data_IF_831606814964
#
_entry.id   IF_831606814964
#
_cell.length_a   1.000
_cell.length_b   1.000
_cell.length_c   1.000
_cell.angle_alpha   90.00
_cell.angle_beta   90.00
_cell.angle_gamma   90.00
#
_symmetry.space_group_name_H-M   'P 1'
#
loop_
_entity.id
_entity.type
_entity.pdbx_description
1 polymer ?
#
# COMPACT_ATOMS: atom_id res chain seq x y z
N UNK A 1 4.77 -21.62 -38.48
CA UNK A 1 4.53 -21.34 -37.51
C UNK A 1 5.29 -21.07 -36.23
N UNK A 2 4.97 -19.57 -36.24
CA UNK A 2 5.85 -18.85 -34.94
C UNK A 2 4.90 -19.09 -33.66
N UNK A 3 5.96 -19.43 -33.17
CA UNK A 3 6.34 -19.85 -31.26
C UNK A 3 5.60 -18.38 -30.90
N UNK A 4 4.63 -18.40 -30.37
CA UNK A 4 4.63 -17.17 -29.07
C UNK A 4 5.30 -17.22 -28.07
N UNK A 5 6.41 -16.56 -27.93
CA UNK A 5 7.52 -16.90 -26.51
C UNK A 5 6.46 -15.88 -25.61
N UNK A 6 6.24 -16.03 -24.40
CA UNK A 6 5.78 -15.86 -23.09
C UNK A 6 6.99 -14.75 -22.76
N UNK A 7 6.54 -13.34 -23.43
CA UNK A 7 7.07 -12.51 -22.96
C UNK A 7 6.64 -11.56 -21.79
N UNK A 8 6.28 -12.18 -20.78
CA UNK A 8 4.94 -11.58 -19.65
C UNK A 8 5.61 -11.87 -18.16
N UNK A 9 6.70 -12.94 -18.14
CA UNK A 9 7.13 -13.15 -16.36
C UNK A 9 8.74 -12.67 -16.16
N UNK A 10 9.20 -12.13 -16.72
CA UNK A 10 10.73 -10.98 -16.61
C UNK A 10 10.45 -9.50 -15.93
N UNK A 11 9.14 -9.49 -16.45
CA UNK A 11 9.16 -8.08 -15.91
C UNK A 11 8.52 -7.59 -14.69
N UNK A 12 7.65 -8.18 -13.50
CA UNK A 12 7.40 -8.37 -13.13
C UNK A 12 7.97 -7.99 -11.68
N UNK A 13 8.90 -9.37 -11.77
CA UNK A 13 10.27 -9.92 -10.81
C UNK A 13 11.36 -8.28 -10.78
N UNK A 14 11.59 -8.30 -12.16
CA UNK A 14 12.14 -6.47 -12.07
C UNK A 14 12.00 -5.79 -11.23
N UNK A 15 10.72 -5.47 -11.40
CA UNK A 15 10.07 -4.05 -11.06
C UNK A 15 9.93 -4.26 -9.43
N UNK A 16 9.41 -5.43 -8.95
CA UNK A 16 9.58 -5.80 -7.11
C UNK A 16 11.06 -5.94 -7.02
N UNK A 17 11.74 -6.15 -7.58
CA UNK A 17 13.61 -5.97 -7.21
C UNK A 17 14.12 -4.36 -6.84
N UNK A 18 13.35 -3.66 -8.51
CA UNK A 18 13.62 -2.43 -8.34
C UNK A 18 13.06 -1.24 -7.46
N UNK A 19 11.76 -1.78 -6.84
CA UNK A 19 10.89 -0.90 -5.67
C UNK A 19 11.56 -1.57 -4.59
N UNK A 20 11.65 -2.37 -3.77
CA UNK A 20 12.74 -2.92 -2.80
C UNK A 20 13.96 -1.97 -2.91
N UNK A 21 14.64 -1.93 -4.05
CA UNK A 21 16.04 -1.50 -3.31
C UNK A 21 15.73 -0.03 -3.49
N UNK A 22 15.02 0.72 -4.02
CA UNK A 22 14.28 1.95 -4.19
C UNK A 22 13.82 2.07 -2.49
N UNK A 23 13.02 1.53 -1.94
CA UNK A 23 12.45 1.38 -0.44
C UNK A 23 13.74 1.45 0.30
N UNK A 24 14.71 0.89 0.42
CA UNK A 24 15.98 0.72 1.57
C UNK A 24 16.88 1.63 1.06
N UNK A 25 16.71 2.29 -0.17
CA UNK A 25 17.34 3.57 -0.37
C UNK A 25 16.92 4.41 -0.24
N UNK A 26 15.63 4.66 0.15
CA UNK A 26 14.75 5.84 1.01
C UNK A 26 14.79 5.94 2.01
N UNK A 27 14.60 4.67 3.01
CA UNK A 27 14.78 4.10 4.49
C UNK A 27 16.11 4.77 4.79
N UNK A 28 17.44 4.20 4.16
CA UNK A 28 18.66 4.61 4.52
C UNK A 28 18.98 6.41 4.58
N UNK A 29 18.19 7.19 3.53
CA UNK A 29 18.66 8.15 3.53
C UNK A 29 17.33 9.21 3.83
N UNK A 30 16.93 9.07 4.06
CA UNK A 30 15.49 10.22 4.57
C UNK A 30 15.35 10.40 6.22
N UNK A 31 16.23 11.48 6.07
CA UNK A 31 16.12 11.86 7.55
C UNK A 31 14.79 11.91 7.95
N UNK A 32 13.98 11.27 9.20
CA UNK A 32 12.68 10.82 9.91
C UNK A 32 12.83 11.30 10.90
N UNK A 33 11.64 11.89 11.40
CA UNK A 33 11.35 12.38 12.80
C UNK A 33 11.47 11.59 14.02
N UNK A 34 11.26 10.27 13.39
CA UNK A 34 11.44 9.31 14.45
C UNK A 34 12.00 8.22 13.21
N UNK A 35 12.47 7.34 13.99
CA UNK A 35 13.56 6.07 13.48
C UNK A 35 12.19 4.99 13.04
N UNK A 36 12.56 5.17 11.64
CA UNK A 36 11.99 4.12 10.39
C UNK A 36 12.80 3.13 10.40
N UNK A 37 11.99 1.44 10.31
CA UNK A 37 12.54 0.38 9.73
C UNK A 37 11.99 -0.57 8.95
N UNK A 38 10.97 0.28 8.26
CA UNK A 38 10.34 -0.60 7.43
C UNK A 38 9.41 0.25 6.30
N UNK A 39 9.41 -0.10 5.33
CA UNK A 39 9.09 0.51 4.22
C UNK A 39 7.83 0.06 2.92
N UNK A 40 6.74 0.70 2.91
CA UNK A 40 6.47 -0.19 1.72
C UNK A 40 5.64 0.57 0.66
N UNK A 41 5.77 0.40 -0.97
CA UNK A 41 4.98 1.36 -1.89
C UNK A 41 3.70 0.37 -1.77
N UNK A 42 2.38 1.87 -1.68
CA UNK A 42 1.35 1.76 -2.38
C UNK A 42 1.20 1.70 -3.56
N UNK A 43 0.51 1.17 -4.03
CA UNK A 43 0.48 1.24 -6.10
C UNK A 43 -0.78 0.72 -6.29
N UNK A 44 -1.56 1.27 -7.33
CA UNK A 44 -2.56 1.17 -8.00
C UNK A 44 -2.36 -0.81 -8.69
N UNK A 45 -3.27 -1.49 -8.70
CA UNK A 45 -2.98 -3.09 -8.74
C UNK A 45 -4.12 -3.32 -9.75
N UNK A 46 -3.76 -4.15 -10.67
CA UNK A 46 -4.81 -4.70 -11.75
C UNK A 46 -4.08 -5.98 -12.05
N UNK A 47 -5.04 -6.84 -11.68
CA UNK A 47 -4.86 -8.51 -11.94
C UNK A 47 -6.31 -8.86 -12.39
N UNK A 48 -6.14 -9.60 -13.63
CA UNK A 48 -7.18 -10.15 -13.83
C UNK A 48 -8.76 -10.20 -13.71
N UNK A 49 -9.33 -9.20 -13.86
CA UNK A 49 -10.97 -9.06 -13.06
C UNK A 49 -10.50 -7.71 -11.84
N UNK A 50 -9.58 -7.77 -11.52
CA UNK A 50 -9.50 -7.28 -9.79
C UNK A 50 -8.77 -5.90 -10.24
N UNK A 51 -9.13 -4.68 -9.55
CA UNK A 51 -9.24 -3.13 -9.57
C UNK A 51 -9.15 -3.27 -8.12
N UNK A 52 -8.04 -2.52 -7.14
CA UNK A 52 -7.68 -2.12 -5.83
C UNK A 52 -6.00 -1.63 -6.44
N UNK A 53 -5.75 -1.41 -4.39
CA UNK A 53 -4.28 -1.12 -4.30
C UNK A 53 -3.49 -2.17 -4.01
N UNK A 54 -2.53 -2.37 -4.43
CA UNK A 54 -1.76 -3.60 -4.10
C UNK A 54 -0.29 -2.82 -3.39
N UNK A 55 0.54 -3.46 -2.60
CA UNK A 55 1.87 -3.29 -1.55
C UNK A 55 3.01 -3.96 -2.62
N UNK A 56 4.05 -3.47 -2.67
CA UNK A 56 4.94 -3.91 -2.33
C UNK A 56 5.79 -3.61 -1.35
N UNK A 57 7.24 -4.45 -0.51
CA UNK A 57 7.05 -4.00 0.75
C UNK A 57 9.10 -4.51 0.41
N UNK A 58 9.34 -3.80 1.59
CA UNK A 58 10.81 -3.79 1.91
C UNK A 58 11.43 -5.24 1.65
N UNK A 59 11.05 -6.11 2.52
CA UNK A 59 11.63 -7.51 2.01
C UNK A 59 11.36 -8.16 0.59
N UNK A 60 10.45 -7.71 -0.34
CA UNK A 60 10.64 -7.93 -2.51
C UNK A 60 9.46 -8.52 -1.89
N UNK A 61 8.10 -8.41 -1.33
CA UNK A 61 6.95 -9.19 -1.04
C UNK A 61 6.22 -8.13 -2.56
N UNK A 62 5.58 -8.88 -2.89
CA UNK A 62 3.87 -7.81 -4.28
C UNK A 62 2.66 -8.44 -3.76
N UNK A 63 2.07 -7.93 -3.15
CA UNK A 63 1.02 -8.43 -2.19
C UNK A 63 -0.48 -7.29 -2.66
N UNK A 64 -1.97 -8.10 -2.84
CA UNK A 64 -2.92 -7.20 -2.53
C UNK A 64 -2.99 -6.36 -1.40
N UNK A 65 -3.33 -5.21 -0.80
CA UNK A 65 -3.69 -4.03 -0.15
C UNK A 65 -5.03 -4.62 0.39
N UNK A 66 -4.99 -5.71 1.47
CA UNK A 66 -6.31 -5.55 2.00
C UNK A 66 -6.86 -5.02 3.08
N UNK A 67 -8.01 -5.29 3.44
CA UNK A 67 -8.55 -4.19 4.85
C UNK A 67 -8.06 -4.75 5.97
N UNK A 68 -7.52 -6.08 6.43
CA UNK A 68 -6.85 -6.41 7.44
C UNK A 68 -5.56 -5.57 7.33
N UNK A 69 -4.69 -5.71 6.33
CA UNK A 69 -3.16 -5.21 6.66
C UNK A 69 -3.31 -3.41 6.23
N UNK A 70 -4.52 -2.73 5.75
CA UNK A 70 -4.67 -1.60 6.03
C UNK A 70 -4.94 -1.26 7.57
N UNK A 71 -5.95 -1.98 8.57
CA UNK A 71 -6.23 -1.78 9.07
C UNK A 71 -4.66 -2.07 10.58
N UNK A 72 -3.69 -2.71 10.23
CA UNK A 72 -2.79 -2.88 10.88
C UNK A 72 -1.62 -1.34 10.30
N UNK A 73 -1.87 -0.72 9.84
CA UNK A 73 -1.00 0.47 9.34
C UNK A 73 -1.99 1.43 10.25
N UNK A 74 -3.18 1.55 9.75
CA UNK A 74 -3.45 2.66 10.72
C UNK A 74 -3.47 2.61 12.22
N UNK A 75 -2.64 1.33 12.86
CA UNK A 75 -2.56 1.86 14.42
C UNK A 75 -0.88 2.03 14.59
N UNK A 76 -0.30 2.38 13.52
CA UNK A 76 1.32 2.52 13.71
C UNK A 76 1.25 4.43 13.07
N UNK A 77 2.45 5.30 13.84
CA UNK A 77 2.64 5.80 12.39
C UNK A 77 3.42 5.66 11.60
N UNK A 78 3.03 6.71 10.57
CA UNK A 78 3.72 6.23 8.84
C UNK A 78 3.71 7.60 8.65
N UNK A 79 4.81 7.58 8.02
CA UNK A 79 5.01 8.89 6.98
C UNK A 79 5.09 8.77 5.66
N UNK A 80 4.85 9.42 4.95
CA UNK A 80 4.31 9.63 3.14
C UNK A 80 5.63 10.27 2.77
N UNK A 81 6.67 9.54 2.01
CA UNK A 81 7.94 10.06 1.65
C UNK A 81 9.07 10.25 2.56
N UNK A 82 8.89 9.80 3.89
CA UNK A 82 9.58 10.39 4.94
C UNK A 82 9.85 11.25 5.35
N UNK A 83 8.36 12.60 5.18
CA UNK A 83 8.65 13.51 5.83
C UNK A 83 7.57 13.77 6.71
N UNK A 84 6.43 13.44 5.80
CA UNK A 84 4.83 13.82 6.26
C UNK A 84 3.86 12.96 7.45
N UNK A 85 3.68 12.85 8.38
CA UNK A 85 3.28 12.39 8.97
C UNK A 85 0.86 12.32 7.93
N UNK A 86 0.71 10.17 8.05
CA UNK A 86 -0.10 10.46 7.22
C UNK A 86 -0.67 8.97 7.97
N UNK A 87 -2.29 9.32 8.41
CA UNK A 87 -2.69 7.75 8.21
C UNK A 87 -3.76 7.51 7.21
N UNK A 88 -3.94 6.20 6.93
CA UNK A 88 -4.33 5.64 5.78
C UNK A 88 -5.35 5.01 6.29
N UNK A 89 -6.85 5.04 5.60
CA UNK A 89 -7.64 4.26 6.23
C UNK A 89 -8.99 3.87 4.85
N UNK A 90 -9.68 2.68 5.15
CA UNK A 90 -10.75 2.79 3.90
C UNK A 90 -11.55 3.88 3.79
N UNK A 91 -11.85 4.39 2.79
CA UNK A 91 -13.42 4.91 2.37
C UNK A 91 -14.32 4.92 3.13
N UNK A 92 -15.21 3.99 3.11
CA UNK A 92 -16.55 3.88 3.97
C UNK A 92 -16.07 2.45 4.40
N UNK A 93 -16.45 2.22 5.97
CA UNK A 93 -16.40 0.71 6.84
C UNK A 93 -17.23 -0.55 5.92
N UNK A 94 -18.29 -0.15 4.77
CA UNK A 94 -18.68 -1.24 3.93
C UNK A 94 -18.08 -1.47 2.78
N UNK A 95 -16.36 -0.57 2.51
CA UNK A 95 -15.62 -1.41 1.82
C UNK A 95 -14.96 -2.57 1.61
N UNK A 96 -15.40 -3.39 3.00
CA UNK A 96 -14.65 -4.30 3.94
C UNK A 96 -15.00 -5.82 2.58
N UNK A 97 -15.89 -5.62 2.30
CA UNK A 97 -16.90 -7.18 1.54
C UNK A 97 -16.85 -6.44 0.05
N UNK A 98 -17.02 -5.98 -0.54
CA UNK A 98 -17.24 -5.55 -1.71
C UNK A 98 -16.79 -7.07 -2.77
N UNK A 99 -17.83 -8.28 -3.15
CA UNK A 99 -17.61 -8.71 -4.13
C UNK A 99 -16.97 -8.94 -5.48
N UNK A 100 -16.47 -9.90 -5.38
CA UNK A 100 -15.54 -9.71 -7.38
C UNK A 100 -16.54 -9.55 -8.24
N UNK A 101 -16.49 -9.44 -9.38
CA UNK A 101 -17.23 -10.03 -10.71
C UNK A 101 -17.38 -11.22 -10.35
N UNK A 102 -18.50 -11.72 -10.65
CA UNK A 102 -19.12 -13.54 -10.73
C UNK A 102 -18.38 -14.55 -11.66
N UNK A 103 -17.56 -15.26 -11.25
CA UNK A 103 -16.36 -16.25 -12.11
C UNK A 103 -14.87 -15.82 -11.54
N UNK A 104 -14.77 -15.14 -10.72
CA UNK A 104 -13.46 -15.02 -9.98
C UNK A 104 -13.07 -16.47 -8.85
N UNK A 105 -12.36 -17.24 -9.83
CA UNK A 105 -12.26 -18.50 -8.86
C UNK A 105 -10.59 -18.16 -8.15
N UNK A 106 -10.78 -17.55 -7.03
CA UNK A 106 -9.44 -17.05 -5.95
C UNK A 106 -10.06 -17.21 -4.83
N UNK A 107 -8.57 -17.76 -4.11
CA UNK A 107 -8.31 -17.74 -2.79
C UNK A 107 -7.54 -16.71 -2.05
N UNK A 108 -7.37 -15.44 -2.58
CA UNK A 108 -7.08 -14.22 -2.14
C UNK A 108 -7.82 -13.87 -1.20
N UNK A 109 -7.60 -12.89 -0.43
CA UNK A 109 -8.23 -11.75 0.05
C UNK A 109 -8.58 -10.58 -1.18
N UNK A 110 -9.50 -9.95 -0.95
CA UNK A 110 -10.34 -8.65 -2.08
C UNK A 110 -9.03 -7.19 -1.87
N UNK A 111 -8.37 -6.89 -2.62
CA UNK A 111 -8.03 -5.68 -2.68
C UNK A 111 -9.01 -4.54 -2.04
N UNK A 112 -8.53 -3.84 -1.18
CA UNK A 112 -9.21 -1.95 -1.17
C UNK A 112 -9.03 -1.01 -2.70
N UNK A 113 -10.33 -0.84 -2.59
CA UNK A 113 -10.50 -0.10 -4.11
C UNK A 113 -10.46 1.31 -3.80
N UNK A 114 -10.48 2.06 -2.09
CA UNK A 114 -10.90 2.92 -2.34
C UNK A 114 -9.80 3.00 -0.96
N UNK A 115 -8.90 4.24 -0.81
CA UNK A 115 -8.10 4.53 0.35
C UNK A 115 -8.36 5.76 0.53
N UNK A 116 -8.46 6.39 1.67
CA UNK A 116 -8.31 7.98 2.46
C UNK A 116 -7.04 8.04 3.17
N UNK A 117 -6.59 9.19 2.88
CA UNK A 117 -5.46 9.70 3.12
C UNK A 117 -5.18 10.91 4.08
N UNK A 118 -5.02 10.92 4.93
CA UNK A 118 -5.12 12.32 6.09
C UNK A 118 -3.82 12.59 6.02
N UNK A 119 -3.30 13.95 6.15
CA UNK A 119 -2.43 14.41 6.70
C UNK A 119 -2.40 15.17 7.86
N UNK A 120 -0.95 15.12 8.47
CA UNK A 120 -1.03 15.83 9.70
C UNK A 120 -1.30 15.38 11.30
N UNK A 121 -1.36 13.64 11.32
CA UNK A 121 -1.52 13.56 12.79
C UNK A 121 -0.41 13.50 13.34
N UNK A 122 0.27 14.01 14.36
CA UNK A 122 1.09 13.51 15.66
C UNK A 122 0.48 12.21 16.54
N UNK A 123 0.87 11.61 16.73
CA UNK A 123 1.04 10.36 17.68
C UNK A 123 0.48 10.00 18.89
N UNK A 124 0.08 11.71 19.22
CA UNK A 124 -0.81 12.17 20.52
C UNK A 124 -1.67 12.70 20.82
N UNK A 125 -2.92 12.07 20.70
CA UNK A 125 -4.22 12.74 21.32
C UNK A 125 -5.03 11.69 20.61
N UNK A 126 -5.68 10.97 22.07
CA UNK A 126 -7.19 10.80 21.72
C UNK A 126 -8.23 12.23 22.19
N UNK A 127 -8.44 11.87 21.21
CA UNK A 127 -9.64 13.94 21.14
C UNK A 127 -9.61 14.05 19.71
N UNK A 128 -10.17 13.44 18.68
CA UNK A 128 -10.83 14.51 17.38
C UNK A 128 -10.06 15.39 17.01
N UNK A 129 -9.93 14.19 16.07
CA UNK A 129 -9.32 15.11 14.59
C UNK A 129 -9.67 16.12 14.14
N UNK A 130 -8.73 17.79 14.24
CA UNK A 130 -9.11 18.74 14.21
C UNK A 130 -8.07 19.11 13.01
N UNK A 131 -8.13 18.69 11.79
CA UNK A 131 -7.88 19.29 10.65
C UNK A 131 -8.07 18.68 9.23
N UNK A 132 -9.03 18.54 8.70
CA UNK A 132 -9.11 17.38 7.54
C UNK A 132 -9.37 18.15 6.26
N UNK A 133 -7.81 17.78 5.87
CA UNK A 133 -8.09 17.41 4.45
C UNK A 133 -7.66 16.29 4.05
N UNK A 134 -8.69 15.13 4.16
CA UNK A 134 -8.70 13.71 3.27
C UNK A 134 -8.72 13.63 1.87
N UNK A 135 -7.23 13.25 1.33
CA UNK A 135 -7.97 12.98 0.00
C UNK A 135 -8.45 11.62 -0.06
N UNK A 136 -9.50 11.12 -0.92
CA UNK A 136 -10.14 9.99 -1.51
C UNK A 136 -9.44 9.96 -3.18
N UNK A 137 -8.40 8.17 -3.03
CA UNK A 137 -7.79 7.63 -3.54
C UNK A 137 -8.35 6.51 -4.38
N UNK A 138 -8.57 6.66 -5.36
CA UNK A 138 -8.77 5.60 -6.16
C UNK A 138 -8.45 4.77 -7.27
N UNK A 139 -8.20 3.40 -7.19
CA UNK A 139 -7.00 2.85 -8.47
C UNK A 139 -7.20 3.08 -9.17
N UNK A 140 -6.64 3.71 -10.07
CA UNK A 140 -6.23 4.06 -11.16
C UNK A 140 -5.50 3.74 -12.32
N UNK A 141 -4.95 3.55 -13.74
CA UNK A 141 -3.83 2.92 -14.15
C UNK A 141 -2.33 4.07 -14.14
N UNK A 142 -3.15 5.59 -14.21
CA UNK A 142 -2.20 6.70 -13.53
C UNK A 142 -2.21 7.21 -12.39
N UNK A 143 -2.88 6.62 -11.32
CA UNK A 143 -2.94 6.24 -10.28
C UNK A 143 -2.01 6.78 -8.80
N UNK A 144 -1.74 7.41 -7.90
CA UNK A 144 -1.06 7.87 -6.77
C UNK A 144 -0.56 6.64 -6.34
N UNK A 145 1.00 6.51 -6.55
CA UNK A 145 1.82 5.61 -5.80
C UNK A 145 2.69 6.38 -4.47
N UNK A 146 2.16 5.51 -3.64
CA UNK A 146 2.79 6.19 -2.18
C UNK A 146 4.05 5.17 -1.19
N UNK A 147 4.79 6.48 -1.03
CA UNK A 147 5.83 5.60 -0.26
C UNK A 147 5.87 5.52 1.10
N UNK A 148 5.95 4.78 1.64
CA UNK A 148 5.48 4.92 2.97
C UNK A 148 6.54 4.37 3.94
N UNK A 149 7.38 5.37 4.81
CA UNK A 149 8.05 4.32 5.82
C UNK A 149 6.88 4.20 7.05
N UNK A 150 7.40 2.94 8.15
CA UNK A 150 7.16 2.91 9.45
C UNK A 150 8.05 2.72 10.56
N UNK A 151 7.92 2.84 11.28
CA UNK A 151 8.93 2.56 12.97
C UNK A 151 9.13 1.16 12.71
N UNK A 152 8.37 0.40 12.03
CA UNK A 152 8.42 -1.32 12.24
C UNK A 152 7.73 -2.06 11.21
N UNK A 153 7.40 -3.26 10.92
CA UNK A 153 6.56 -3.97 10.10
C UNK A 153 4.91 -3.82 11.20
N UNK A 154 4.39 -3.54 9.58
CA UNK A 154 2.82 -3.74 10.63
C UNK A 154 2.26 -5.06 11.05
N UNK A 155 1.65 -5.86 12.39
CA UNK A 155 1.29 -6.66 12.36
C UNK A 155 0.46 -7.30 11.79
N UNK A 156 0.66 -8.70 11.40
CA UNK A 156 0.05 -9.26 10.66
C UNK A 156 0.38 -9.16 8.73
N UNK A 157 1.59 -8.42 8.80
CA UNK A 157 2.07 -8.41 7.47
C UNK A 157 3.00 -9.21 6.78
N UNK A 158 2.91 -10.22 5.80
CA UNK A 158 3.61 -11.65 5.88
C UNK A 158 5.23 -11.25 5.33
N UNK A 159 5.70 -12.43 5.65
CA UNK A 159 7.39 -12.15 6.09
C UNK A 159 8.67 -12.03 4.28
#
# INVERSE_FOLDING_TARGET
MPQFENRRTGTENGIVVVVRDHLRTVLNQSSTPFPCRYACLIHPRRRSGEEGFGVITLAGESLPLTVTLLESLKRMPTLLEGTDPVVLGAADEEDAMVPGPDGASWHEPLPVNRLMLWHGVAASDSGSLRNRTGIMLTPTAAGPRLTLLAAERPVGWPA
#
